data_IF_517446986179
#
_entry.id   IF_517446986179
#
_cell.length_a   1.000
_cell.length_b   1.000
_cell.length_c   1.000
_cell.angle_alpha   90.00
_cell.angle_beta   90.00
_cell.angle_gamma   90.00
#
_symmetry.space_group_name_H-M   'P 1'
#
loop_
_entity.id
_entity.type
_entity.pdbx_description
1 polymer ?
#
# COMPACT_ATOMS: atom_id res chain seq x y z
N UNK A 1 -11.15 14.48 -4.46
CA UNK A 1 -10.03 14.17 -5.27
C UNK A 1 -8.63 15.16 -5.09
N UNK A 2 -7.82 14.07 -4.57
CA UNK A 2 -6.63 14.91 -3.87
C UNK A 2 -5.31 15.58 -5.05
N UNK A 3 -6.16 14.95 -6.51
CA UNK A 3 -5.09 15.78 -7.44
C UNK A 3 -3.56 15.97 -7.29
N UNK A 4 -2.87 14.17 -6.77
CA UNK A 4 -1.27 14.63 -6.71
C UNK A 4 -0.69 15.03 -5.48
N UNK A 5 -1.37 15.26 -4.84
CA UNK A 5 -1.31 16.17 -3.35
C UNK A 5 -1.21 15.17 -1.93
N UNK A 6 -1.91 13.65 -2.94
CA UNK A 6 -2.50 12.10 -1.64
C UNK A 6 -1.32 12.12 -1.03
N UNK A 7 0.16 11.81 -1.36
CA UNK A 7 1.20 12.10 -0.57
C UNK A 7 1.61 12.87 0.71
N UNK A 8 1.25 13.38 0.87
CA UNK A 8 0.87 14.82 1.68
C UNK A 8 -0.02 14.47 2.91
N UNK A 9 -1.46 14.29 2.17
CA UNK A 9 -2.66 13.97 2.98
C UNK A 9 -2.39 12.54 3.89
N UNK A 10 -1.46 11.39 3.11
CA UNK A 10 -1.12 9.93 3.62
C UNK A 10 -0.21 10.07 4.46
N UNK A 11 0.82 11.39 4.66
CA UNK A 11 2.17 11.13 5.60
C UNK A 11 1.97 12.00 5.94
N UNK A 12 0.60 12.74 7.04
CA UNK A 12 0.64 13.93 7.60
C UNK A 12 1.37 13.15 9.10
N UNK A 13 2.44 14.03 9.85
CA UNK A 13 2.42 13.49 10.69
C UNK A 13 1.71 13.90 12.47
N UNK A 14 0.58 14.77 11.75
CA UNK A 14 -0.60 14.54 12.92
C UNK A 14 -1.90 13.77 13.18
N UNK A 15 -1.26 12.99 11.56
CA UNK A 15 -1.60 11.42 11.64
C UNK A 15 -1.24 10.27 12.36
N UNK A 16 -0.07 10.32 11.26
CA UNK A 16 0.73 9.29 11.63
C UNK A 16 1.75 9.24 12.63
N UNK A 17 2.09 10.51 13.20
CA UNK A 17 2.79 10.61 14.08
C UNK A 17 4.29 10.55 13.85
N UNK A 18 5.31 10.52 14.41
CA UNK A 18 6.75 10.74 14.32
C UNK A 18 7.28 10.10 12.47
N UNK A 19 6.54 8.66 12.89
CA UNK A 19 6.89 7.37 11.67
C UNK A 19 5.78 7.96 10.27
N UNK A 20 5.99 9.05 10.11
CA UNK A 20 4.05 9.08 9.33
C UNK A 20 5.45 9.34 7.54
N UNK A 21 6.43 9.91 7.49
CA UNK A 21 7.85 9.66 6.36
C UNK A 21 7.99 8.40 6.33
N UNK A 22 7.83 7.32 7.48
CA UNK A 22 8.77 6.10 7.11
C UNK A 22 7.88 4.54 6.57
N UNK A 23 8.24 3.52 5.98
CA UNK A 23 7.59 2.67 5.77
C UNK A 23 7.58 1.73 7.64
N UNK A 24 6.44 1.21 7.46
CA UNK A 24 6.36 0.52 8.99
C UNK A 24 5.20 -0.37 8.54
N UNK A 25 5.92 -1.76 8.61
CA UNK A 25 4.98 -2.84 8.16
C UNK A 25 4.12 -3.25 8.73
N UNK A 26 4.20 -3.10 10.05
CA UNK A 26 2.95 -3.73 10.76
C UNK A 26 2.01 -2.55 11.12
N UNK A 27 2.02 -1.07 10.48
CA UNK A 27 1.43 0.14 10.84
C UNK A 27 -0.08 -0.12 11.17
N UNK A 28 -0.51 -1.24 10.71
CA UNK A 28 -2.01 -1.20 10.65
C UNK A 28 -2.88 -2.40 11.22
N UNK A 29 -1.59 -2.95 11.83
CA UNK A 29 -2.09 -4.75 13.00
C UNK A 29 -2.82 -4.01 13.77
N UNK A 30 -4.05 -5.08 14.64
CA UNK A 30 -4.31 -4.79 15.54
C UNK A 30 -5.66 -4.06 15.37
N UNK A 31 -6.67 -3.79 16.40
CA UNK A 31 -7.43 -3.04 16.68
C UNK A 31 -7.23 -1.53 16.71
N UNK A 32 -5.83 -1.10 17.42
CA UNK A 32 -5.82 0.63 17.05
C UNK A 32 -5.09 0.70 15.59
N UNK A 33 -4.35 0.04 15.12
CA UNK A 33 -3.83 -0.09 13.54
C UNK A 33 -4.95 0.32 12.69
N UNK A 34 -6.16 -0.56 12.65
CA UNK A 34 -7.21 -0.66 12.01
C UNK A 34 -7.81 0.65 12.08
N UNK A 35 -7.84 1.40 13.20
CA UNK A 35 -8.32 2.77 13.05
C UNK A 35 -7.66 4.03 12.54
N UNK A 36 -6.67 3.73 11.86
CA UNK A 36 -5.95 4.54 11.12
C UNK A 36 -6.52 4.31 9.46
N UNK A 37 -7.09 3.32 9.42
CA UNK A 37 -7.38 2.94 8.03
C UNK A 37 -8.52 4.18 7.07
N UNK A 38 -8.89 4.63 7.91
CA UNK A 38 -9.60 6.28 7.52
C UNK A 38 -8.90 6.95 6.97
N UNK A 39 -8.18 6.98 7.35
CA UNK A 39 -6.58 8.06 6.74
C UNK A 39 -5.91 7.58 5.54
N UNK A 40 -6.58 6.21 5.36
CA UNK A 40 -5.52 5.65 3.73
C UNK A 40 -6.65 5.98 2.95
N UNK A 41 -6.09 6.61 1.66
CA UNK A 41 -7.04 7.41 0.59
C UNK A 41 -6.76 7.15 -0.61
N UNK A 42 -6.52 5.89 -1.24
CA UNK A 42 -5.42 5.82 -2.37
C UNK A 42 -7.05 5.58 -3.65
N UNK A 43 -8.03 4.87 -3.06
CA UNK A 43 -9.00 4.46 -3.61
C UNK A 43 -9.98 5.78 -3.81
N UNK A 44 -9.45 7.09 -4.00
CA UNK A 44 -10.46 8.18 -4.15
C UNK A 44 -11.64 8.22 -2.80
N UNK A 45 -10.98 7.82 -1.63
CA UNK A 45 -12.20 7.64 -0.42
C UNK A 45 -11.30 7.14 0.48
N UNK A 46 -11.81 7.03 1.71
CA UNK A 46 -11.24 6.51 3.14
C UNK A 46 -11.71 4.74 2.95
N UNK A 47 -10.38 4.03 3.06
CA UNK A 47 -10.40 2.76 3.17
C UNK A 47 -11.33 2.07 3.75
N UNK A 48 -12.25 2.64 4.70
CA UNK A 48 -13.25 2.04 5.42
C UNK A 48 -14.48 2.16 5.08
N UNK A 49 -14.74 2.98 3.83
CA UNK A 49 -15.70 2.98 3.24
C UNK A 49 -15.71 2.26 1.81
N UNK A 50 -17.59 2.23 1.29
CA UNK A 50 -17.60 1.80 -0.08
C UNK A 50 -18.04 2.44 -1.26
N UNK A 51 -17.06 1.74 -2.35
CA UNK A 51 -17.48 2.73 -3.59
C UNK A 51 -19.10 2.03 -3.50
N UNK A 52 -19.52 3.47 -4.48
CA UNK A 52 -21.01 3.38 -4.42
C UNK A 52 -21.05 4.08 -6.00
N UNK A 53 -22.33 4.36 -6.30
CA UNK A 53 -23.16 5.21 -7.80
C UNK A 53 -23.11 6.40 -7.77
N UNK A 54 -23.63 7.16 -6.35
CA UNK A 54 -23.45 8.41 -5.95
C UNK A 54 -22.58 9.22 -5.47
N UNK A 55 -20.96 8.11 -5.49
CA UNK A 55 -19.90 8.41 -4.87
C UNK A 55 -18.71 8.32 -5.99
N UNK A 56 -17.35 8.77 -6.37
CA UNK A 56 -16.33 8.30 -6.74
C UNK A 56 -15.11 7.57 -6.74
N UNK A 57 -15.46 7.35 -5.32
CA UNK A 57 -14.21 6.12 -5.15
C UNK A 57 -14.01 5.24 -6.02
N UNK A 58 -13.14 4.84 -6.20
CA UNK A 58 -12.42 3.78 -7.04
C UNK A 58 -13.10 2.23 -7.18
N UNK A 59 -14.34 2.00 -8.37
CA UNK A 59 -15.33 0.89 -8.04
C UNK A 59 -14.38 -0.21 -7.91
N UNK A 60 -13.19 -0.56 -8.29
CA UNK A 60 -12.44 -1.64 -8.27
C UNK A 60 -11.95 -1.58 -6.57
N UNK A 61 -12.05 -0.83 -5.69
CA UNK A 61 -11.36 -1.13 -4.17
C UNK A 61 -10.97 -2.37 -3.70
N UNK A 62 -11.98 -3.29 -3.63
CA UNK A 62 -11.59 -4.48 -2.71
C UNK A 62 -10.70 -5.01 -3.99
N UNK A 63 -10.76 -5.05 -5.55
CA UNK A 63 -9.96 -5.52 -6.21
C UNK A 63 -8.74 -5.83 -6.20
N UNK A 64 -8.34 -4.21 -6.36
CA UNK A 64 -6.76 -3.59 -6.13
C UNK A 64 -6.36 -4.40 -4.81
N UNK A 65 -7.20 -4.02 -3.39
CA UNK A 65 -6.82 -4.84 -1.99
C UNK A 65 -6.15 -6.31 -2.29
N UNK A 66 -7.14 -6.76 -2.90
CA UNK A 66 -7.12 -8.62 -2.84
C UNK A 66 -5.86 -8.78 -3.94
N UNK A 67 -5.89 -7.79 -4.82
CA UNK A 67 -4.47 -8.62 -5.59
C UNK A 67 -3.24 -8.14 -5.30
N UNK A 68 -3.16 -6.87 -4.82
CA UNK A 68 -2.06 -6.42 -3.71
C UNK A 68 -1.92 -7.33 -2.75
N UNK A 69 -2.42 -8.18 -2.07
CA UNK A 69 -2.53 -9.07 -1.45
C UNK A 69 -2.26 -10.32 -1.71
N UNK A 70 -2.39 -10.66 -2.69
CA UNK A 70 -2.43 -11.80 -3.86
C UNK A 70 -0.48 -12.12 -3.87
N UNK A 71 -0.38 -10.39 -4.55
CA UNK A 71 0.67 -10.70 -5.08
C UNK A 71 1.95 -10.73 -4.09
N UNK A 72 1.63 -10.52 -2.89
CA UNK A 72 2.50 -10.33 -1.61
C UNK A 72 2.75 -11.82 -1.07
N UNK A 73 1.67 -12.35 -1.13
CA UNK A 73 1.52 -13.68 -0.70
C UNK A 73 2.08 -14.74 -1.72
N UNK A 74 1.79 -14.67 -2.74
CA UNK A 74 2.25 -15.69 -3.71
C UNK A 74 3.96 -15.84 -3.75
N UNK A 75 4.06 -14.18 -3.55
CA UNK A 75 5.76 -14.10 -3.79
C UNK A 75 6.15 -14.79 -2.88
N UNK A 76 5.83 -14.17 -1.32
CA UNK A 76 6.73 -15.37 -0.57
C UNK A 76 6.31 -16.60 -0.11
N UNK A 77 5.31 -17.27 -0.87
CA UNK A 77 5.01 -18.60 -0.91
C UNK A 77 6.43 -19.40 -1.59
N UNK A 78 6.54 -18.43 -2.49
CA UNK A 78 7.98 -19.11 -3.28
C UNK A 78 8.95 -18.55 -3.16
N UNK A 79 9.32 -17.63 -2.31
CA UNK A 79 10.65 -16.97 -1.82
C UNK A 79 10.62 -16.84 -0.27
N UNK A 80 11.86 -16.50 0.22
CA UNK A 80 12.12 -16.41 1.22
C UNK A 80 12.67 -14.69 1.17
N UNK A 81 13.60 -14.84 0.49
CA UNK A 81 13.69 -13.07 0.26
C UNK A 81 14.27 -13.05 -1.25
N UNK A 82 14.86 -11.29 -1.86
CA UNK A 82 14.75 -11.11 -2.62
C UNK A 82 16.06 -9.87 -2.16
N UNK A 83 16.54 -9.60 -3.79
CA UNK A 83 17.12 -8.09 -3.56
C UNK A 83 16.87 -7.41 -4.69
N UNK A 84 16.79 -6.10 -5.14
CA UNK A 84 16.63 -5.53 -5.92
C UNK A 84 17.00 -4.34 -6.19
N UNK A 85 17.53 -3.61 -7.56
CA UNK A 85 18.14 -2.04 -7.88
C UNK A 85 16.70 -1.38 -8.25
N UNK A 86 16.90 -0.61 -7.71
CA UNK A 86 15.55 0.47 -7.61
C UNK A 86 15.90 1.79 -8.51
N UNK A 87 15.52 2.40 -9.49
CA UNK A 87 15.81 3.54 -10.18
C UNK A 87 14.80 3.87 -10.63
N UNK A 88 14.53 5.26 -10.92
CA UNK A 88 13.39 5.79 -11.40
C UNK A 88 12.68 6.07 -13.10
N UNK A 89 11.61 5.89 -13.17
CA UNK A 89 10.81 6.06 -14.31
C UNK A 89 9.69 7.29 -14.48
N UNK A 90 9.48 7.65 -15.72
CA UNK A 90 8.83 8.51 -16.05
C UNK A 90 7.27 8.23 -14.98
N UNK A 91 6.83 6.74 -14.89
CA UNK A 91 5.55 6.68 -14.52
C UNK A 91 5.96 5.64 -13.13
N UNK A 92 6.58 6.36 -11.73
CA UNK A 92 7.03 5.16 -10.82
C UNK A 92 8.57 5.17 -10.69
N UNK A 93 8.40 3.51 -10.20
CA UNK A 93 10.00 3.35 -9.90
C UNK A 93 10.24 2.30 -10.69
N UNK A 94 11.59 2.01 -11.53
CA UNK A 94 12.55 0.98 -12.10
C UNK A 94 12.60 0.07 -10.77
N UNK A 95 12.33 -1.17 -10.82
CA UNK A 95 12.46 -2.42 -10.04
C UNK A 95 12.90 -3.19 -10.56
N UNK A 96 14.73 -3.58 -10.79
CA UNK A 96 15.36 -4.61 -11.37
C UNK A 96 15.28 -5.62 -9.86
N UNK A 97 14.88 -6.97 -10.19
CA UNK A 97 15.16 -8.01 -9.15
C UNK A 97 16.35 -9.08 -9.45
N UNK A 98 17.39 -8.69 -8.50
CA UNK A 98 18.66 -9.26 -8.80
C UNK A 98 19.16 -10.58 -8.32
N UNK A 99 18.01 -10.67 -7.26
CA UNK A 99 18.51 -12.41 -6.50
C UNK A 99 16.99 -12.84 -6.15
N UNK A 100 16.93 -13.93 -5.98
CA UNK A 100 15.94 -14.82 -5.34
C UNK A 100 15.88 -15.97 -4.45
N UNK A 101 15.68 -16.29 -3.15
CA UNK A 101 16.22 -17.04 -2.09
C UNK A 101 14.88 -17.67 -2.19
N UNK A 102 14.60 -19.44 -3.17
CA UNK A 102 13.85 -19.93 -3.30
C UNK A 102 13.51 -20.57 -1.07
N UNK A 103 11.96 -20.06 -1.56
CA UNK A 103 11.68 -21.05 -0.25
C UNK A 103 11.89 -22.63 -0.12
N UNK A 104 11.75 -22.79 1.24
CA UNK A 104 12.46 -24.77 1.92
C UNK A 104 11.23 -24.68 2.55
N UNK A 105 10.92 -26.31 1.36
CA UNK A 105 9.64 -26.84 1.87
C UNK A 105 9.81 -27.85 3.67
#
# INVERSE_FOLDING_TARGET
>A
MLFGYQPMATRDAKVFGETAAQFVGDRFVGSEGQKLLKYVVWSNGPETESPSVSNKQCPGKDLVVLVGRLLVVDFFLRYDTFTAEVGQELLGAKVVVTSLTKATS
#
